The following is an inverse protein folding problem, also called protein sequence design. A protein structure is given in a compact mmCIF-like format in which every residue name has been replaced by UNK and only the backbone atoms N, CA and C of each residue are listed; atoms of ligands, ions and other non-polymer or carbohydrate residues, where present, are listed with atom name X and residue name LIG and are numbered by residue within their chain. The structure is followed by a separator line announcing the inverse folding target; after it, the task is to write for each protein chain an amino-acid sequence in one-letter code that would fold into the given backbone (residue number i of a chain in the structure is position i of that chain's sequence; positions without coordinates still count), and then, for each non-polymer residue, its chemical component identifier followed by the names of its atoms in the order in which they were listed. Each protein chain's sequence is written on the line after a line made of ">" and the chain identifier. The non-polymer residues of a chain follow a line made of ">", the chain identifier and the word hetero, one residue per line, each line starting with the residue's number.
data_IF_302486453243
#
_entry.id   IF_302486453243
#
_cell.length_a   1.000
_cell.length_b   1.000
_cell.length_c   1.000
_cell.angle_alpha   90.00
_cell.angle_beta   90.00
_cell.angle_gamma   90.00
#
_symmetry.space_group_name_H-M   'P 1'
#
loop_
_entity.id
_entity.type
_entity.pdbx_description
1 polymer ?
#
# COMPACT_ATOMS: atom_id res chain seq x y z
N UNK A 1 -5.33 -9.20 -12.63
CA UNK A 1 -4.58 -8.73 -11.55
C UNK A 1 -4.49 -7.30 -11.07
N UNK A 2 -4.81 -6.79 -9.59
CA UNK A 2 -4.75 -5.50 -9.48
C UNK A 2 -3.46 -4.53 -9.17
N UNK A 3 -2.90 -3.98 -9.08
CA UNK A 3 -1.68 -3.55 -8.52
C UNK A 3 -2.40 -1.76 -7.63
N UNK A 4 -2.11 -1.76 -6.56
CA UNK A 4 -2.08 -0.39 -5.80
C UNK A 4 -0.90 0.52 -5.70
N UNK A 5 -0.86 1.59 -5.72
CA UNK A 5 0.10 2.68 -5.15
C UNK A 5 -0.59 3.83 -4.16
N UNK A 6 0.22 3.81 -3.90
CA UNK A 6 0.66 4.24 -2.05
C UNK A 6 1.31 5.50 -2.36
N UNK A 7 0.93 7.14 -2.28
CA UNK A 7 1.78 8.55 -1.96
C UNK A 7 2.18 8.63 -0.49
N UNK A 8 2.84 8.67 0.15
CA UNK A 8 2.84 8.57 1.47
C UNK A 8 4.17 9.54 2.22
N UNK A 9 4.22 10.15 3.11
CA UNK A 9 5.13 10.93 3.41
C UNK A 9 6.22 9.99 3.91
N UNK A 10 7.30 10.50 3.84
CA UNK A 10 8.41 9.12 3.92
C UNK A 10 8.85 9.51 5.68
N UNK A 11 8.88 8.40 6.23
CA UNK A 11 9.16 8.50 7.63
C UNK A 11 9.54 7.01 7.67
N UNK A 12 10.42 6.42 9.09
CA UNK A 12 11.01 5.19 9.51
C UNK A 12 9.71 4.26 9.70
N UNK A 13 9.69 3.32 9.48
CA UNK A 13 8.18 2.25 9.68
C UNK A 13 7.44 2.45 8.87
N UNK A 14 7.66 2.94 8.04
CA UNK A 14 6.14 3.12 6.94
C UNK A 14 5.96 1.90 6.40
N UNK A 15 6.56 1.10 5.67
CA UNK A 15 6.38 -0.35 4.77
C UNK A 15 6.02 -1.41 6.04
N UNK A 16 6.78 -1.33 7.55
CA UNK A 16 6.04 -2.27 8.50
C UNK A 16 4.61 -1.42 8.97
N UNK A 17 4.30 -0.42 8.99
CA UNK A 17 3.11 0.32 9.26
C UNK A 17 1.56 -0.14 8.06
N UNK A 18 2.01 0.09 6.84
CA UNK A 18 1.30 -0.84 5.53
C UNK A 18 1.14 -2.09 5.87
N UNK A 19 2.12 -3.09 5.82
CA UNK A 19 2.23 -4.13 5.98
C UNK A 19 1.43 -4.69 7.30
N UNK A 20 1.69 -4.05 8.51
CA UNK A 20 0.89 -4.21 9.82
C UNK A 20 -0.75 -4.33 9.61
N UNK A 21 -1.48 -3.05 8.98
CA UNK A 21 -2.41 -2.51 8.44
C UNK A 21 -3.07 -3.95 7.70
N UNK A 22 -2.69 -4.22 6.41
CA UNK A 22 -3.08 -5.04 5.67
C UNK A 22 -3.11 -6.71 6.38
N UNK A 23 -2.31 -7.11 7.25
CA UNK A 23 -2.26 -8.14 8.15
C UNK A 23 -3.47 -8.38 8.99
N UNK A 24 -3.45 -7.39 9.59
CA UNK A 24 -4.12 -7.76 10.22
C UNK A 24 -6.08 -7.65 9.46
N UNK A 25 -5.77 -7.22 8.32
CA UNK A 25 -7.32 -7.40 8.21
C UNK A 25 -7.16 -8.84 6.95
N UNK A 26 -6.44 -9.54 7.26
CA UNK A 26 -5.59 -10.94 6.23
C UNK A 26 -5.67 -10.99 5.07
N UNK A 27 -5.21 -9.56 4.51
CA UNK A 27 -4.53 -9.30 3.55
C UNK A 27 -2.77 -9.69 3.08
N UNK A 28 -2.62 -10.69 2.31
CA UNK A 28 -1.03 -10.65 1.83
C UNK A 28 -0.96 -9.89 0.82
N UNK A 29 0.51 -9.52 1.20
CA UNK A 29 1.19 -8.37 0.20
C UNK A 29 2.33 -9.79 -0.99
N UNK A 30 1.78 -9.63 -2.28
CA UNK A 30 2.21 -10.90 -3.00
C UNK A 30 3.67 -10.55 -3.43
N UNK A 31 3.89 -8.87 -3.85
CA UNK A 31 4.72 -8.28 -4.43
C UNK A 31 4.58 -6.81 -4.25
N UNK A 32 5.61 -6.26 -4.24
CA UNK A 32 5.67 -4.53 -3.80
C UNK A 32 7.27 -4.11 -4.29
N UNK A 33 7.40 -2.68 -4.68
CA UNK A 33 8.43 -1.97 -5.06
C UNK A 33 8.22 -0.44 -4.29
N UNK A 34 9.31 -0.12 -4.40
CA UNK A 34 9.13 1.55 -3.38
C UNK A 34 10.17 2.34 -4.19
N UNK A 35 9.77 3.51 -4.24
CA UNK A 35 10.47 4.69 -4.74
C UNK A 35 10.16 5.92 -3.61
N UNK A 36 11.77 6.59 -3.12
CA UNK A 36 12.08 7.74 -2.86
C UNK A 36 11.88 9.05 -3.63
N UNK A 37 11.09 10.02 -3.59
CA UNK A 37 10.97 11.17 -4.66
C UNK A 37 10.98 12.06 -3.72
N UNK A 38 11.76 13.38 -3.10
CA UNK A 38 11.71 14.53 -2.79
C UNK A 38 10.66 14.15 -1.04
N UNK A 39 11.13 13.40 -0.37
CA UNK A 39 10.11 13.49 1.02
C UNK A 39 9.31 12.57 1.30
N UNK A 40 8.81 12.21 0.11
CA UNK A 40 7.88 11.02 -0.40
C UNK A 40 8.06 10.29 -0.95
N UNK A 41 7.25 8.78 0.16
CA UNK A 41 8.08 7.61 -0.91
C UNK A 41 6.43 6.78 -1.42
N UNK A 42 6.55 6.37 -2.80
CA UNK A 42 5.82 5.38 -3.68
C UNK A 42 5.55 4.51 -3.46
N UNK A 43 4.69 3.55 -2.85
CA UNK A 43 4.77 2.06 -2.75
C UNK A 43 3.88 1.46 -3.81
N UNK A 44 4.37 0.40 -4.36
CA UNK A 44 3.35 -0.36 -5.57
C UNK A 44 3.31 -1.66 -4.60
N UNK A 45 1.89 -2.31 -4.74
CA UNK A 45 1.67 -3.26 -4.06
C UNK A 45 0.94 -4.32 -4.99
N UNK A 46 1.02 -5.67 -4.58
CA UNK A 46 0.46 -6.37 -5.76
C UNK A 46 -0.15 -6.85 -3.93
N UNK A 47 -1.27 -7.02 -4.39
CA UNK A 47 -2.19 -8.09 -3.27
C UNK A 47 -3.47 -8.98 -3.12
N UNK A 48 -3.20 -10.35 -2.36
CA UNK A 48 -4.33 -11.45 -2.72
C UNK A 48 -5.97 -11.08 -2.35
N UNK A 49 -6.34 -9.85 -1.46
CA UNK A 49 -7.71 -8.97 -1.20
C UNK A 49 -7.93 -7.91 -2.04
N UNK A 50 -7.72 -7.64 -3.00
CA UNK A 50 -7.99 -6.25 -3.54
C UNK A 50 -8.97 -5.46 -3.02
N UNK A 51 -10.11 -5.35 -2.87
CA UNK A 51 -11.02 -4.81 -2.24
C UNK A 51 -11.09 -4.34 -0.72
N UNK A 52 -10.41 -5.65 0.19
CA UNK A 52 -10.29 -5.32 1.56
C UNK A 52 -9.26 -4.57 1.74
N UNK A 53 -8.02 -4.33 0.85
CA UNK A 53 -6.62 -3.46 0.88
C UNK A 53 -7.11 -2.15 0.29
N UNK A 54 -7.97 -2.04 -0.50
CA UNK A 54 -8.10 -0.86 -0.95
C UNK A 54 -8.72 0.10 0.34
N UNK A 55 -9.97 -0.65 0.76
CA UNK A 55 -11.01 -0.11 1.81
C UNK A 55 -9.85 0.61 3.09
N UNK A 56 -8.96 -0.74 3.27
CA UNK A 56 -7.90 -0.36 4.29
C UNK A 56 -6.69 0.84 4.23
N UNK A 57 -6.15 1.26 3.15
CA UNK A 57 -5.79 1.79 2.35
C UNK A 57 -6.46 3.38 2.89
N UNK A 58 -7.94 3.32 2.02
CA UNK A 58 -8.95 4.66 2.55
C UNK A 58 -8.86 5.19 4.35
N UNK A 59 -8.65 3.79 5.12
CA UNK A 59 -9.25 4.02 5.97
C UNK A 59 -8.37 4.47 7.20
N UNK A 60 -6.86 4.22 6.70
CA UNK A 60 -5.94 4.86 7.16
C UNK A 60 -5.56 6.25 6.51
N UNK A 61 -6.54 6.67 5.74
CA UNK A 61 -5.99 8.28 4.99
C UNK A 61 -4.76 8.25 4.12
N UNK A 62 -4.51 7.16 3.73
CA UNK A 62 -3.57 7.18 2.31
C UNK A 62 -3.92 7.14 1.53
N UNK A 63 -3.11 8.10 0.69
CA UNK A 63 -3.61 8.28 -1.16
C UNK A 63 -3.25 7.02 -1.56
N UNK A 64 -4.26 6.74 -2.29
CA UNK A 64 -3.85 5.54 -3.35
C UNK A 64 -4.75 5.40 -4.91
N UNK A 65 -4.05 4.92 -5.17
CA UNK A 65 -4.38 4.99 -6.94
C UNK A 65 -4.41 3.10 -6.92
N UNK A 66 -5.17 2.71 -8.16
CA UNK A 66 -5.63 1.12 -8.42
C UNK A 66 -4.89 1.28 -10.07
N UNK A 67 -4.52 0.36 -10.15
CA UNK A 67 -3.99 -0.10 -11.81
C UNK A 67 -4.64 -1.59 -12.16
N UNK A 68 -5.45 -1.48 -12.79
CA UNK A 68 -5.51 -3.37 -13.28
C UNK A 68 -4.33 -3.66 -14.62
N UNK A 69 -3.59 -4.40 -14.20
CA UNK A 69 -2.82 -5.22 -15.59
C UNK A 69 -2.97 -6.12 -16.22
#
# INVERSE_FOLDING_TARGET
>A
MKQFTLRIADRPGRLAEIASALWQQGVHIEAFSAELHGGQETFRLMVDRAAVAKKTFIENGWEVGEERL
#
